data_IF_662891425336
#
_entry.id   IF_662891425336
#
_cell.length_a   1.000
_cell.length_b   1.000
_cell.length_c   1.000
_cell.angle_alpha   90.00
_cell.angle_beta   90.00
_cell.angle_gamma   90.00
#
_symmetry.space_group_name_H-M   'P 1'
#
loop_
_entity.id
_entity.type
_entity.pdbx_description
1 polymer ?
#
# COMPACT_ATOMS: atom_id res chain seq x y z
N UNK A 1 -16.93 1.10 -14.92
CA UNK A 1 -15.96 1.78 -13.93
C UNK A 1 -15.81 -0.14 -13.31
N UNK A 2 -14.91 -0.11 -12.89
CA UNK A 2 -14.54 -1.70 -12.09
C UNK A 2 -13.30 -0.92 -10.49
N UNK A 3 -13.64 -1.51 -10.04
CA UNK A 3 -12.84 -1.61 -8.64
C UNK A 3 -12.70 -2.43 -8.28
N UNK A 4 -11.22 -3.12 -8.40
CA UNK A 4 -10.36 -4.68 -8.16
C UNK A 4 -9.29 -4.40 -6.72
N UNK A 5 -9.11 -5.72 -6.26
CA UNK A 5 -8.17 -5.09 -5.31
C UNK A 5 -7.14 -6.42 -5.71
N UNK A 6 -5.85 -5.77 -5.30
CA UNK A 6 -4.47 -6.92 -5.65
C UNK A 6 -4.14 -7.52 -4.20
N UNK A 7 -4.33 -8.78 -3.99
CA UNK A 7 -4.10 -9.14 -2.65
C UNK A 7 -2.90 -9.25 -3.23
N UNK A 8 -1.94 -8.89 -1.71
CA UNK A 8 -0.42 -9.22 -1.39
C UNK A 8 -0.40 -10.22 -0.39
N UNK A 9 -0.70 -10.17 0.67
CA UNK A 9 -0.58 -10.80 2.06
C UNK A 9 -2.11 -11.08 2.51
N UNK A 10 -1.96 -11.84 3.33
CA UNK A 10 -3.67 -12.37 4.33
C UNK A 10 -3.52 -13.34 5.42
N UNK A 11 -4.11 -13.14 6.46
CA UNK A 11 -3.99 -13.71 7.73
C UNK A 11 -3.07 -12.92 8.32
N UNK A 12 -2.32 -11.18 8.38
CA UNK A 12 -1.81 -10.51 9.14
C UNK A 12 -2.59 -10.48 10.77
N UNK A 13 -2.01 -9.61 11.18
CA UNK A 13 -2.92 -9.27 12.34
C UNK A 13 -2.09 -7.66 12.67
N UNK A 14 -3.04 -6.69 13.52
CA UNK A 14 -2.02 -6.02 14.46
C UNK A 14 -3.20 -5.84 16.03
N UNK A 15 -2.20 -5.67 16.43
CA UNK A 15 -2.82 -5.31 18.10
C UNK A 15 -3.81 -4.70 18.24
N UNK A 16 -4.39 -4.59 19.14
CA UNK A 16 -5.19 -3.05 19.63
C UNK A 16 -4.97 -1.70 19.58
N UNK A 17 -3.76 -2.40 20.70
CA UNK A 17 -2.47 -1.00 21.06
C UNK A 17 -2.06 -0.58 19.75
N UNK A 18 -1.07 -1.29 18.63
CA UNK A 18 -0.89 -0.93 17.75
C UNK A 18 -1.72 0.30 16.54
N UNK A 19 -3.11 -0.79 16.95
CA UNK A 19 -4.51 -0.30 15.58
C UNK A 19 -5.29 1.17 16.35
N UNK A 20 -4.59 1.59 17.43
CA UNK A 20 -5.69 2.65 18.00
C UNK A 20 -4.31 3.36 18.46
N UNK A 21 -3.02 3.43 18.10
CA UNK A 21 -2.15 4.61 18.19
C UNK A 21 -1.41 4.48 19.78
N UNK A 22 -1.39 3.29 20.73
CA UNK A 22 -0.60 2.85 21.36
C UNK A 22 -0.26 4.11 22.51
N UNK A 23 -1.02 5.07 23.11
CA UNK A 23 -0.60 5.63 24.05
C UNK A 23 -1.17 4.52 24.82
N UNK A 24 0.52 3.97 25.81
CA UNK A 24 0.18 3.33 27.02
C UNK A 24 -0.63 3.39 28.14
N UNK A 25 -1.15 4.38 28.20
CA UNK A 25 -1.68 5.61 29.10
C UNK A 25 -3.24 5.65 28.68
N UNK A 26 -3.95 4.40 27.44
CA UNK A 26 -5.10 4.32 27.57
C UNK A 26 -5.25 3.15 28.25
N UNK A 27 -6.06 2.78 29.57
CA UNK A 27 -6.50 1.93 30.55
C UNK A 27 -8.07 1.15 29.68
N UNK A 28 -8.06 1.20 28.76
CA UNK A 28 -9.21 0.92 28.20
C UNK A 28 -8.37 -0.14 26.62
N UNK A 29 -7.25 0.15 26.70
CA UNK A 29 -6.58 -1.00 25.03
C UNK A 29 -6.53 -2.29 26.08
N UNK A 30 -6.78 -3.19 25.46
CA UNK A 30 -6.95 -4.60 25.49
C UNK A 30 -5.63 -4.80 24.96
N UNK A 31 -4.17 -5.53 25.94
CA UNK A 31 -3.26 -5.76 25.14
C UNK A 31 -3.04 -7.11 24.82
N UNK A 32 -4.15 -7.75 24.94
CA UNK A 32 -4.00 -9.16 24.02
C UNK A 32 -4.81 -9.25 23.28
N UNK A 33 -5.81 -8.25 22.50
CA UNK A 33 -6.58 -8.12 21.37
C UNK A 33 -6.34 -8.05 20.28
N UNK A 34 -6.26 -8.97 19.08
CA UNK A 34 -5.76 -8.62 17.53
C UNK A 34 -6.71 -8.68 17.13
N UNK A 35 -6.47 -7.76 15.75
CA UNK A 35 -6.95 -7.53 14.32
C UNK A 35 -6.74 -8.32 13.35
N UNK A 36 -7.51 -9.26 12.55
CA UNK A 36 -7.11 -10.00 11.70
C UNK A 36 -6.71 -8.37 10.58
N UNK A 37 -5.80 -8.80 9.74
CA UNK A 37 -5.51 -7.39 8.99
C UNK A 37 -5.15 -8.54 7.74
N UNK A 38 -5.36 -7.39 6.32
CA UNK A 38 -4.60 -8.26 5.16
C UNK A 38 -3.73 -7.03 3.92
N UNK A 39 -3.36 -7.32 3.71
CA UNK A 39 -2.53 -6.19 2.30
C UNK A 39 -2.78 -6.39 1.39
N UNK A 40 -3.60 -5.38 0.92
CA UNK A 40 -4.20 -5.10 -0.24
C UNK A 40 -3.94 -3.50 -1.28
N UNK A 41 -3.94 -3.82 -2.46
CA UNK A 41 -4.10 -2.31 -2.92
C UNK A 41 -5.12 -2.46 -4.35
N UNK A 42 -5.51 -0.99 -4.55
CA UNK A 42 -6.59 -1.07 -5.60
C UNK A 42 -5.96 -0.60 -6.92
N UNK A 43 -6.63 -1.41 -8.17
CA UNK A 43 -7.05 -0.45 -9.61
C UNK A 43 -8.21 -0.25 -9.67
N UNK A 44 -8.45 1.24 -10.35
CA UNK A 44 -9.66 1.46 -10.80
C UNK A 44 -9.64 1.19 -12.17
N UNK A 45 -10.90 0.40 -13.15
CA UNK A 45 -11.14 1.07 -14.56
C UNK A 45 -11.64 1.17 -14.57
N UNK A 46 -11.69 3.05 -15.27
CA UNK A 46 -12.83 3.37 -15.68
C UNK A 46 -13.67 2.95 -16.83
N UNK A 47 -12.83 2.65 -17.46
CA UNK A 47 -13.23 2.28 -18.69
C UNK A 47 -12.37 3.13 -19.94
N UNK A 48 -11.96 3.73 -19.67
CA UNK A 48 -10.84 5.18 -20.46
C UNK A 48 -9.20 5.16 -20.14
N UNK A 49 -9.30 4.81 -18.41
CA UNK A 49 -7.89 5.11 -18.09
C UNK A 49 -7.67 3.92 -17.04
N UNK A 50 -7.11 3.50 -16.70
CA UNK A 50 -6.46 2.31 -15.21
C UNK A 50 -5.69 2.87 -14.56
N UNK A 51 -6.26 3.05 -13.28
CA UNK A 51 -5.67 3.87 -12.07
C UNK A 51 -5.24 2.71 -11.19
N UNK A 52 -4.03 3.08 -10.34
CA UNK A 52 -3.99 2.25 -9.40
C UNK A 52 -3.31 2.87 -8.13
N UNK A 53 -3.91 2.62 -7.03
CA UNK A 53 -3.65 3.09 -6.15
C UNK A 53 -2.90 2.37 -4.81
N UNK A 54 -1.86 2.86 -4.63
CA UNK A 54 0.03 2.23 -4.24
C UNK A 54 0.43 1.23 -4.53
N UNK A 55 1.17 0.48 -4.42
CA UNK A 55 2.13 -0.15 -5.79
C UNK A 55 2.83 -1.35 -4.75
N UNK A 56 2.14 -1.84 -3.37
CA UNK A 56 2.49 -2.88 -2.75
C UNK A 56 4.07 -2.83 -2.10
N UNK A 57 4.24 -4.18 -1.79
CA UNK A 57 5.83 -4.40 -1.06
C UNK A 57 6.87 -4.33 -2.28
N UNK A 58 8.02 -4.11 -1.86
CA UNK A 58 8.98 -4.59 -3.10
C UNK A 58 9.18 -5.83 -2.96
N UNK A 59 8.96 -6.73 -4.61
CA UNK A 59 9.05 -7.84 -4.64
C UNK A 59 10.42 -8.80 -4.26
N UNK A 60 11.40 -8.01 -3.55
CA UNK A 60 12.13 -8.79 -3.06
C UNK A 60 12.36 -9.19 -1.43
N UNK A 61 10.96 -8.21 -0.76
CA UNK A 61 10.60 -8.49 0.81
C UNK A 61 10.36 -10.01 0.94
N UNK A 62 11.38 -10.16 1.91
CA UNK A 62 11.14 -11.31 2.29
C UNK A 62 9.71 -12.37 3.00
N UNK A 63 9.12 -12.99 2.81
CA UNK A 63 8.41 -13.51 3.72
C UNK A 63 8.74 -13.95 5.25
N UNK A 64 8.27 -13.48 5.95
CA UNK A 64 8.74 -14.03 7.76
C UNK A 64 7.83 -14.54 8.34
N UNK A 65 8.23 -15.53 9.59
CA UNK A 65 6.78 -15.81 10.29
C UNK A 65 6.61 -14.80 11.47
N UNK A 66 5.06 -15.21 12.02
CA UNK A 66 5.32 -14.05 13.37
C UNK A 66 5.67 -14.43 14.41
N UNK A 67 6.44 -13.42 15.05
CA UNK A 67 7.05 -13.70 15.96
C UNK A 67 6.51 -13.53 17.50
N UNK A 68 6.56 -13.96 18.80
CA UNK A 68 6.13 -13.94 19.77
C UNK A 68 6.31 -12.42 20.33
N UNK A 69 5.09 -11.37 20.89
CA UNK A 69 5.35 -10.35 21.48
C UNK A 69 4.88 -9.69 20.12
N UNK A 70 5.27 -10.15 18.65
CA UNK A 70 4.93 -8.88 17.54
C UNK A 70 3.82 -8.14 17.75
N UNK A 71 3.67 -7.21 17.66
CA UNK A 71 2.50 -5.99 17.60
C UNK A 71 2.06 -5.99 16.32
N UNK A 72 2.64 -6.23 14.81
CA UNK A 72 1.88 -6.11 14.01
C UNK A 72 2.26 -7.28 12.96
N UNK A 73 1.94 -8.24 12.11
CA UNK A 73 2.30 -8.87 10.95
C UNK A 73 1.52 -8.70 10.11
N UNK A 74 1.98 -8.91 8.59
CA UNK A 74 1.90 -8.46 7.60
C UNK A 74 0.94 -9.45 6.89
N UNK A 75 1.45 -10.52 7.53
CA UNK A 75 0.63 -12.18 7.18
C UNK A 75 1.69 -12.81 5.92
N UNK A 76 0.73 -13.70 5.46
CA UNK A 76 1.07 -14.56 4.44
C UNK A 76 0.77 -14.09 3.37
N UNK A 77 2.80 -14.42 2.27
CA UNK A 77 2.07 -14.10 0.90
C UNK A 77 1.54 -14.51 0.28
N UNK A 78 0.88 -13.97 -0.88
CA UNK A 78 -0.05 -14.75 -1.66
C UNK A 78 0.07 -14.31 -2.69
N UNK A 79 0.47 -13.40 -3.37
CA UNK A 79 1.05 -12.99 -4.78
C UNK A 79 2.28 -11.96 -4.45
N UNK A 80 2.89 -11.71 -5.43
CA UNK A 80 4.31 -10.38 -5.48
C UNK A 80 3.20 -9.58 -6.59
N UNK A 81 3.34 -8.18 -6.52
CA UNK A 81 2.59 -7.25 -7.20
C UNK A 81 2.20 -7.29 -8.40
N UNK A 82 3.55 -7.32 -9.51
CA UNK A 82 2.82 -7.93 -10.74
C UNK A 82 1.75 -9.07 -11.17
N UNK A 83 2.16 -10.20 -9.90
CA UNK A 83 1.20 -11.34 -10.08
C UNK A 83 0.07 -11.08 -9.76
N UNK A 84 -0.09 -10.29 -8.98
CA UNK A 84 -1.50 -9.62 -8.32
C UNK A 84 -2.23 -8.80 -9.45
N UNK A 85 -1.51 -7.86 -10.48
CA UNK A 85 -1.91 -7.40 -11.55
C UNK A 85 -2.54 -8.39 -12.77
N UNK A 86 -1.19 -9.58 -13.09
CA UNK A 86 -1.85 -10.24 -13.82
C UNK A 86 -3.03 -11.18 -13.72
N UNK A 87 -3.34 -11.25 -12.22
CA UNK A 87 -4.55 -12.06 -12.22
C UNK A 87 -5.90 -11.41 -12.36
N UNK A 88 -6.01 -10.62 -12.29
CA UNK A 88 -6.57 -9.48 -12.46
C UNK A 88 -7.15 -8.99 -13.83
N UNK A 89 -6.08 -9.50 -14.76
CA UNK A 89 -5.58 -9.37 -16.38
C UNK A 89 -5.08 -8.14 -16.89
N UNK A 90 -4.65 -7.77 -15.94
CA UNK A 90 -3.43 -6.12 -16.30
C UNK A 90 -2.19 -6.58 -16.35
N UNK A 91 -1.19 -5.83 -17.08
CA UNK A 91 0.07 -5.73 -16.56
C UNK A 91 0.76 -3.83 -16.28
N UNK A 92 1.60 -4.08 -15.73
CA UNK A 92 2.30 -2.56 -15.21
C UNK A 92 1.99 -1.21 -15.98
N UNK A 93 2.73 -1.86 -17.71
CA UNK A 93 2.48 -0.91 -18.81
C UNK A 93 1.04 -0.83 -19.28
N UNK A 94 -0.21 -1.13 -18.73
CA UNK A 94 -1.43 -0.95 -18.61
C UNK A 94 -2.17 0.05 -17.78
N UNK A 95 -1.54 0.65 -16.73
CA UNK A 95 -1.41 1.53 -15.92
C UNK A 95 -1.13 3.10 -16.19
N UNK A 96 -2.22 4.01 -16.15
CA UNK A 96 -2.25 5.21 -17.21
C UNK A 96 -1.62 5.77 -15.37
N UNK A 97 -2.07 6.04 -14.63
CA UNK A 97 -1.77 6.74 -13.10
C UNK A 97 -1.68 5.88 -12.18
N UNK A 98 -0.75 6.27 -11.17
CA UNK A 98 -0.68 6.34 -9.79
C UNK A 98 -0.56 7.02 -8.63
N UNK A 99 -2.24 6.75 -7.71
CA UNK A 99 -2.34 7.44 -6.68
C UNK A 99 -1.24 6.76 -5.67
N UNK A 100 -0.46 7.48 -5.18
CA UNK A 100 0.33 7.16 -3.61
C UNK A 100 -0.49 7.52 -2.48
N UNK A 101 -0.98 6.83 -1.37
CA UNK A 101 -1.64 7.46 0.24
C UNK A 101 -0.87 7.94 0.68
N UNK A 102 0.66 7.12 0.75
CA UNK A 102 1.46 7.12 1.66
C UNK A 102 3.11 7.00 1.57
N UNK A 103 3.81 7.05 1.77
CA UNK A 103 5.57 6.93 1.38
C UNK A 103 5.97 5.67 2.40
N UNK A 104 4.91 5.33 3.18
CA UNK A 104 5.57 3.68 3.42
C UNK A 104 5.79 2.56 2.56
N UNK A 105 7.20 1.69 2.31
CA UNK A 105 7.60 0.40 1.38
C UNK A 105 6.59 -0.16 1.47
N UNK A 106 5.60 -0.82 2.05
CA UNK A 106 4.22 -1.68 1.50
C UNK A 106 3.20 -1.02 0.65
N UNK A 107 3.63 0.14 0.63
CA UNK A 107 2.62 1.25 -0.42
C UNK A 107 3.36 1.82 -1.85
N UNK A 108 4.82 1.83 -1.58
CA UNK A 108 5.49 2.67 -2.70
C UNK A 108 6.23 1.93 -3.29
N UNK A 109 6.29 0.13 -2.86
CA UNK A 109 7.20 -0.75 -3.14
C UNK A 109 7.57 -1.14 -4.80
N UNK A 110 6.86 -1.08 -5.27
CA UNK A 110 7.10 -1.09 -6.75
C UNK A 110 6.77 0.01 -7.61
N UNK A 111 6.84 1.15 -7.15
CA UNK A 111 6.32 2.20 -7.56
C UNK A 111 7.60 2.30 -9.04
N UNK A 112 8.39 2.03 -8.72
CA UNK A 112 10.01 2.11 -10.10
C UNK A 112 9.35 1.59 -11.21
N UNK A 113 8.45 0.62 -11.19
CA UNK A 113 7.74 0.08 -12.43
C UNK A 113 6.80 0.90 -13.32
N UNK A 114 6.46 2.35 -13.06
CA UNK A 114 5.87 3.38 -13.38
C UNK A 114 6.03 4.59 -13.68
N UNK A 115 7.80 4.18 -14.30
CA UNK A 115 8.21 5.66 -15.28
C UNK A 115 7.52 6.17 -16.34
N UNK A 116 6.41 5.39 -16.92
CA UNK A 116 5.71 5.68 -17.63
C UNK A 116 4.00 6.66 -17.74
N UNK A 117 3.79 6.13 -16.44
CA UNK A 117 2.45 6.46 -15.85
C UNK A 117 2.77 8.27 -15.30
N UNK A 118 1.73 8.56 -14.87
CA UNK A 118 1.42 9.99 -13.83
C UNK A 118 1.24 9.70 -12.79
N UNK A 119 2.48 10.14 -11.61
CA UNK A 119 2.37 9.68 -10.20
C UNK A 119 1.77 10.78 -9.48
N UNK A 120 0.68 10.43 -9.00
CA UNK A 120 -0.44 11.63 -7.92
C UNK A 120 0.23 11.42 -6.67
N UNK A 121 1.08 12.30 -5.62
CA UNK A 121 1.38 12.03 -4.55
C UNK A 121 1.65 13.80 -3.49
N UNK A 122 1.31 13.32 -2.52
CA UNK A 122 1.14 14.96 -1.60
C UNK A 122 2.79 15.22 -1.69
N UNK A 123 2.55 16.29 -1.76
CA UNK A 123 3.78 17.09 -1.74
C UNK A 123 5.27 16.80 -0.59
N UNK A 124 4.77 16.64 0.74
CA UNK A 124 4.95 16.29 2.16
C UNK A 124 5.50 14.86 1.62
N UNK A 125 5.21 13.71 1.37
CA UNK A 125 5.36 12.54 1.03
C UNK A 125 6.07 12.37 0.06
N UNK A 126 6.07 13.37 -0.96
CA UNK A 126 7.03 13.46 -2.33
C UNK A 126 8.36 14.20 -1.77
N UNK A 127 8.97 14.68 -0.83
CA UNK A 127 9.67 15.53 -0.34
C UNK A 127 10.48 14.53 0.69
N UNK A 128 9.97 13.79 1.19
CA UNK A 128 10.01 12.41 2.28
C UNK A 128 10.85 11.40 1.42
N UNK A 129 10.47 11.22 0.07
CA UNK A 129 10.84 10.32 -0.33
C UNK A 129 12.05 10.92 -1.76
N UNK A 130 12.34 12.05 -1.17
CA UNK A 130 12.70 12.69 -2.46
C UNK A 130 12.68 12.29 -4.06
N UNK A 131 11.38 12.13 -4.39
CA UNK A 131 10.73 11.41 -5.41
C UNK A 131 10.69 12.96 -6.11
N UNK A 132 11.49 12.75 -7.19
CA UNK A 132 11.33 13.86 -8.26
C UNK A 132 10.68 13.44 -9.96
N UNK A 133 10.82 14.35 -10.56
CA UNK A 133 10.41 13.62 -12.42
C UNK A 133 9.62 14.24 -12.80
N UNK A 134 9.66 14.15 -14.11
CA UNK A 134 8.62 14.76 -14.99
C UNK A 134 7.03 14.20 -15.24
N UNK A 135 6.98 12.75 -14.40
CA UNK A 135 6.11 12.05 -14.35
C UNK A 135 4.94 12.52 -12.92
N UNK A 136 5.77 13.20 -12.10
CA UNK A 136 5.41 13.28 -10.77
C UNK A 136 4.30 14.90 -10.32
N UNK A 137 3.46 14.30 -10.11
CA UNK A 137 2.23 15.16 -9.90
C UNK A 137 2.42 15.76 -8.31
N UNK A 138 2.60 16.45 -7.60
CA UNK A 138 2.54 16.96 -6.67
C UNK A 138 1.66 17.65 -6.20
N UNK A 139 0.77 17.21 -5.41
CA UNK A 139 -0.50 17.66 -4.89
C UNK A 139 -0.57 18.10 -3.32
N UNK A 140 -0.49 20.09 -3.40
CA UNK A 140 -0.97 20.32 -2.34
C UNK A 140 -2.51 20.21 -1.54
N UNK A 141 -2.27 19.67 -0.51
CA UNK A 141 -3.56 19.77 0.23
C UNK A 141 -4.26 21.10 0.90
N UNK A 142 -4.90 21.78 0.94
CA UNK A 142 -5.26 23.22 1.24
C UNK A 142 -6.05 22.76 2.37
N UNK A 143 -5.36 23.57 3.65
CA UNK A 143 -6.25 23.03 4.87
C UNK A 143 -7.49 23.81 4.53
N UNK A 144 -8.80 22.76 4.00
CA UNK A 144 -10.17 23.23 4.41
C UNK A 144 -11.01 23.81 5.28
#
# INVERSE_FOLDING_TARGET
>A
MKVLALEFYNNGFMTEAFAFGGSAEKESIDQSKKYESSLQNYLIDTGKEVILVDTGVPVETPEVDPQPGQMIYQGKKVNNFVDALKKLGYEPKDVDKVIVTHKHPDHTGELRLFNHAKIYISEIEADAMKLDGDNIVRVKFEDG
#
